data_IF_097035563985
#
_entry.id   IF_097035563985
#
_cell.length_a   1.000
_cell.length_b   1.000
_cell.length_c   1.000
_cell.angle_alpha   90.00
_cell.angle_beta   90.00
_cell.angle_gamma   90.00
#
_symmetry.space_group_name_H-M   'P 1'
#
loop_
_entity.id
_entity.type
_entity.pdbx_description
1 polymer ?
#
# COMPACT_ATOMS: atom_id res chain seq x y z
N UNK A 1 -24.48 18.34 1.99
CA UNK A 1 -22.95 18.70 2.67
C UNK A 1 -23.20 18.94 4.05
N UNK A 2 -21.97 19.18 4.73
CA UNK A 2 -21.60 19.34 5.71
C UNK A 2 -20.95 21.15 5.75
N UNK A 3 -21.81 22.45 6.31
CA UNK A 3 -21.26 23.61 6.27
C UNK A 3 -19.70 23.88 6.20
N UNK A 4 -18.96 23.29 7.12
CA UNK A 4 -17.56 23.37 7.65
C UNK A 4 -16.70 22.83 6.48
N UNK A 5 -17.26 21.57 6.00
CA UNK A 5 -16.67 20.99 5.15
C UNK A 5 -16.53 21.45 3.51
N UNK A 6 -17.95 21.93 3.14
CA UNK A 6 -17.72 23.07 2.39
C UNK A 6 -17.03 24.17 2.20
N UNK A 7 -17.06 24.66 2.99
CA UNK A 7 -15.81 26.00 3.73
C UNK A 7 -14.19 25.61 3.60
N UNK A 8 -14.03 24.51 4.01
CA UNK A 8 -12.71 23.98 3.37
C UNK A 8 -12.60 23.87 2.08
N UNK A 9 -13.36 22.93 1.07
CA UNK A 9 -13.28 22.81 -0.40
C UNK A 9 -13.03 24.25 -1.03
N UNK A 10 -14.39 25.07 -0.59
CA UNK A 10 -13.87 26.44 -1.15
C UNK A 10 -12.56 26.97 -1.03
N UNK A 11 -12.08 27.03 0.11
CA UNK A 11 -10.71 27.31 0.62
C UNK A 11 -9.64 26.86 -0.42
N UNK A 12 -9.89 25.31 -0.75
CA UNK A 12 -8.98 24.37 -1.51
C UNK A 12 -9.14 24.70 -3.31
N UNK A 13 -10.48 25.65 -3.73
CA UNK A 13 -11.01 25.64 -4.89
C UNK A 13 -10.26 27.18 -5.19
N UNK A 14 -10.05 28.57 -4.36
CA UNK A 14 -9.99 29.43 -4.40
C UNK A 14 -8.34 29.12 -4.64
N UNK A 15 -7.25 28.52 -3.57
CA UNK A 15 -6.18 27.99 -3.75
C UNK A 15 -5.57 27.33 -4.88
N UNK A 16 -6.49 26.86 -5.40
CA UNK A 16 -6.22 25.85 -6.99
C UNK A 16 -6.32 27.50 -7.92
N UNK A 17 -6.89 28.16 -7.59
CA UNK A 17 -7.01 29.76 -8.70
C UNK A 17 -6.10 30.09 -8.51
N UNK A 18 -5.41 30.72 -7.24
CA UNK A 18 -4.21 31.11 -6.85
C UNK A 18 -2.99 31.33 -7.54
N UNK A 19 -2.72 29.17 -7.81
CA UNK A 19 -1.49 28.83 -7.90
C UNK A 19 -1.65 29.14 -9.70
N UNK A 20 -3.13 28.94 -10.37
CA UNK A 20 -3.24 28.90 -11.40
C UNK A 20 -2.43 30.46 -12.10
N UNK A 21 -2.57 31.36 -11.62
CA UNK A 21 -2.43 32.71 -11.69
C UNK A 21 -1.03 32.84 -11.48
N UNK A 22 -0.24 32.07 -9.80
CA UNK A 22 0.75 32.63 -10.24
C UNK A 22 1.90 31.65 -10.34
N UNK A 23 1.70 30.68 -11.24
CA UNK A 23 2.23 29.84 -12.51
C UNK A 23 2.31 30.60 -13.60
N UNK A 24 1.06 31.47 -14.56
CA UNK A 24 1.72 32.36 -15.17
C UNK A 24 2.33 33.48 -14.86
N UNK A 25 2.80 33.89 -13.81
CA UNK A 25 3.36 34.81 -13.80
C UNK A 25 5.39 34.60 -14.14
N UNK A 26 6.01 35.48 -15.10
CA UNK A 26 6.98 35.68 -15.32
C UNK A 26 8.25 35.43 -14.20
N UNK A 27 8.28 35.71 -13.26
CA UNK A 27 8.73 35.62 -12.36
C UNK A 27 8.98 34.15 -11.68
N UNK A 28 7.83 33.26 -11.66
CA UNK A 28 7.93 31.85 -11.06
C UNK A 28 8.71 31.15 -12.21
N UNK A 29 8.04 31.23 -13.33
CA UNK A 29 8.34 30.85 -14.86
C UNK A 29 9.64 30.45 -15.16
N UNK A 30 10.78 32.03 -14.60
CA UNK A 30 12.14 31.89 -14.71
C UNK A 30 12.95 30.92 -13.62
N UNK A 31 12.01 30.79 -12.40
CA UNK A 31 12.41 29.88 -11.84
C UNK A 31 12.14 28.25 -11.25
N UNK A 32 12.98 27.53 -12.19
CA UNK A 32 12.46 26.06 -12.53
C UNK A 32 12.16 25.38 -11.50
N UNK A 33 12.41 25.74 -10.04
CA UNK A 33 12.36 24.71 -8.89
C UNK A 33 10.44 25.34 -8.14
N UNK A 34 10.64 26.32 -8.48
CA UNK A 34 9.26 27.15 -7.87
C UNK A 34 8.29 26.75 -8.44
N UNK A 35 8.52 27.30 -9.97
CA UNK A 35 7.46 26.52 -11.24
C UNK A 35 6.85 25.02 -10.71
N UNK A 36 8.29 24.51 -10.61
CA UNK A 36 7.64 22.51 -10.14
C UNK A 36 7.18 22.60 -8.99
N UNK A 37 7.28 23.08 -7.67
CA UNK A 37 6.81 22.95 -7.13
C UNK A 37 5.22 23.49 -6.99
N UNK A 38 4.99 24.69 -6.95
CA UNK A 38 3.61 25.47 -7.47
C UNK A 38 2.45 24.29 -8.46
N UNK A 39 3.63 23.93 -9.73
CA UNK A 39 2.52 22.78 -10.56
C UNK A 39 2.26 21.99 -10.03
N UNK A 40 3.38 21.23 -9.26
CA UNK A 40 2.77 19.82 -8.25
C UNK A 40 1.44 20.19 -7.36
N UNK A 41 1.92 21.11 -6.54
CA UNK A 41 0.65 21.74 -5.61
C UNK A 41 -0.49 22.08 -6.59
N UNK A 42 -0.54 22.80 -7.36
CA UNK A 42 -1.82 22.77 -8.62
C UNK A 42 -2.59 21.54 -9.20
N UNK A 43 -1.49 20.83 -9.53
CA UNK A 43 -1.92 19.28 -10.29
C UNK A 43 -2.36 18.67 -8.65
N UNK A 44 -2.05 18.36 -7.52
CA UNK A 44 -2.76 17.80 -6.30
C UNK A 44 -4.22 18.49 -5.75
N UNK A 45 -4.28 19.68 -5.96
CA UNK A 45 -5.82 20.31 -5.41
C UNK A 45 -6.65 19.99 -7.24
N UNK A 46 -6.18 19.99 -8.28
CA UNK A 46 -6.99 19.87 -9.36
C UNK A 46 -8.29 18.79 -9.18
N UNK A 47 -7.93 18.15 -9.49
CA UNK A 47 -9.15 17.15 -8.96
C UNK A 47 -10.51 17.23 -7.87
N UNK A 48 -9.93 18.44 -6.85
CA UNK A 48 -11.06 18.52 -5.85
C UNK A 48 -11.79 20.08 -6.48
N UNK A 49 -10.65 20.75 -7.11
CA UNK A 49 -11.32 22.04 -7.96
C UNK A 49 -12.37 21.85 -8.48
N UNK A 50 -11.93 20.82 -9.68
CA UNK A 50 -13.08 20.54 -10.71
C UNK A 50 -14.14 19.87 -10.20
N UNK A 51 -14.23 18.87 -9.61
CA UNK A 51 -15.32 18.26 -9.02
C UNK A 51 -15.96 18.82 -8.47
N UNK A 52 -15.58 20.49 -7.01
CA UNK A 52 -16.21 21.15 -6.33
C UNK A 52 -17.23 21.91 -7.65
N UNK A 53 -16.38 22.30 -8.74
CA UNK A 53 -16.80 23.40 -9.75
C UNK A 53 -17.92 22.59 -10.35
N UNK A 54 -18.01 21.53 -10.64
CA UNK A 54 -18.71 20.66 -11.46
C UNK A 54 -20.55 20.65 -10.31
N UNK A 55 -20.16 20.51 -8.54
CA UNK A 55 -21.11 20.32 -7.82
C UNK A 55 -21.84 21.90 -8.12
N UNK A 56 -21.14 22.99 -8.20
CA UNK A 56 -21.37 24.50 -8.08
C UNK A 56 -22.23 24.60 -8.97
N UNK A 57 -21.62 23.99 -10.26
CA UNK A 57 -22.77 24.17 -11.75
C UNK A 57 -23.94 23.28 -11.52
N UNK A 58 -24.05 21.90 -11.13
CA UNK A 58 -25.00 21.05 -10.85
C UNK A 58 -26.21 21.92 -10.04
N UNK A 59 -25.63 22.60 -9.01
CA UNK A 59 -26.70 23.14 -8.11
C UNK A 59 -27.12 24.46 -8.49
N UNK A 60 -26.58 25.07 -9.42
CA UNK A 60 -27.12 26.18 -9.95
C UNK A 60 -28.34 25.92 -11.17
N UNK A 61 -27.18 25.10 -11.88
CA UNK A 61 -28.61 24.59 -12.67
C UNK A 61 -30.17 24.07 -11.94
N UNK A 62 -29.93 23.21 -11.24
CA UNK A 62 -31.25 23.02 -10.42
C UNK A 62 -31.76 24.12 -9.22
N UNK A 63 -30.95 25.09 -9.38
CA UNK A 63 -31.99 26.17 -8.44
C UNK A 63 -33.08 26.88 -9.71
N UNK A 64 -32.28 26.95 -10.92
CA UNK A 64 -32.91 27.58 -12.00
C UNK A 64 -34.21 27.17 -12.11
N UNK A 65 -34.20 25.49 -12.36
CA UNK A 65 -34.91 24.63 -12.83
C UNK A 65 -36.00 24.19 -11.85
N UNK A 66 -36.00 24.72 -10.39
CA UNK A 66 -36.51 25.05 -9.57
C UNK A 66 -37.37 26.11 -9.51
N UNK A 67 -37.15 27.03 -10.10
CA UNK A 67 -37.95 28.39 -10.56
C UNK A 67 -38.92 28.32 -11.73
N UNK A 68 -38.31 27.15 -12.72
CA UNK A 68 -39.35 26.91 -13.69
C UNK A 68 -40.54 26.32 -13.10
N UNK A 69 -40.53 25.76 -11.48
CA UNK A 69 -41.55 24.55 -11.37
C UNK A 69 -43.12 25.70 -10.72
N UNK A 70 -42.64 26.97 -11.03
CA UNK A 70 -43.85 28.20 -10.72
C UNK A 70 -44.69 28.29 -12.06
N UNK A 71 -44.23 27.92 -13.23
CA UNK A 71 -44.65 28.10 -14.38
C UNK A 71 -45.47 26.73 -14.23
N UNK A 72 -47.13 26.97 -14.63
CA UNK A 72 -48.03 25.86 -14.78
C UNK A 72 -47.82 24.89 -15.88
N UNK A 73 -47.56 25.44 -16.86
CA UNK A 73 -47.04 24.88 -18.06
C UNK A 73 -45.51 23.93 -18.42
N UNK A 74 -45.07 24.52 -17.61
CA UNK A 74 -43.70 23.83 -17.60
C UNK A 74 -43.37 23.15 -16.10
N UNK A 75 -44.39 22.52 -15.82
CA UNK A 75 -44.09 22.36 -14.04
C UNK A 75 -43.78 20.72 -14.52
N UNK A 76 -44.42 20.40 -14.95
CA UNK A 76 -44.36 18.32 -15.51
C UNK A 76 -42.94 17.83 -16.05
N UNK A 77 -42.57 18.66 -16.84
CA UNK A 77 -40.91 18.64 -17.40
C UNK A 77 -39.75 19.12 -16.59
N UNK A 78 -40.13 20.14 -15.87
CA UNK A 78 -39.45 20.37 -14.52
C UNK A 78 -39.12 19.81 -13.63
N UNK A 79 -40.39 18.97 -13.05
CA UNK A 79 -40.17 17.90 -12.10
C UNK A 79 -39.69 16.69 -12.03
N UNK A 80 -39.19 16.79 -13.43
CA UNK A 80 -38.54 15.72 -13.61
C UNK A 80 -36.93 16.13 -13.94
N UNK A 81 -36.53 16.99 -14.24
CA UNK A 81 -35.05 17.90 -14.37
C UNK A 81 -34.99 17.78 -12.77
N UNK A 82 -35.90 18.23 -12.14
CA UNK A 82 -35.00 18.26 -10.79
C UNK A 82 -35.31 16.90 -9.96
N UNK A 83 -35.70 15.88 -10.36
CA UNK A 83 -35.26 14.79 -9.48
C UNK A 83 -33.90 13.90 -10.35
N UNK A 84 -33.93 14.40 -11.68
CA UNK A 84 -32.54 14.10 -12.22
C UNK A 84 -31.38 14.88 -11.62
N UNK A 85 -31.55 16.33 -11.89
CA UNK A 85 -30.23 16.88 -11.48
C UNK A 85 -29.67 16.51 -10.09
N UNK A 86 -31.03 16.57 -9.02
CA UNK A 86 -30.85 15.92 -7.59
C UNK A 86 -30.15 14.94 -7.76
N UNK A 87 -30.65 14.29 -8.36
CA UNK A 87 -29.21 12.76 -7.91
C UNK A 87 -28.16 12.94 -8.56
N UNK A 88 -28.14 13.43 -9.59
CA UNK A 88 -26.39 14.20 -10.22
C UNK A 88 -25.71 14.87 -9.40
N UNK A 89 -26.48 15.99 -8.07
CA UNK A 89 -25.68 17.07 -7.35
C UNK A 89 -25.52 15.64 -6.35
N UNK A 90 -26.06 14.67 -5.81
CA UNK A 90 -25.93 13.31 -4.59
C UNK A 90 -24.58 12.87 -5.34
N UNK A 91 -25.05 12.37 -6.38
CA UNK A 91 -23.41 11.56 -7.28
C UNK A 91 -22.05 12.42 -6.69
N UNK A 92 -22.34 13.57 -7.10
CA UNK A 92 -21.25 14.70 -7.47
C UNK A 92 -21.02 15.01 -5.70
N UNK A 93 -21.65 15.03 -4.83
CA UNK A 93 -21.40 15.32 -3.25
C UNK A 93 -20.89 14.06 -2.99
N UNK A 94 -20.92 13.06 -3.43
CA UNK A 94 -20.29 11.66 -2.85
C UNK A 94 -18.97 11.30 -3.89
N UNK A 95 -18.81 12.01 -4.79
CA UNK A 95 -17.52 11.93 -5.61
C UNK A 95 -16.35 12.62 -4.75
N UNK A 96 -16.84 13.99 -4.56
CA UNK A 96 -16.06 14.97 -3.82
C UNK A 96 -15.80 14.50 -2.79
N UNK A 97 -16.69 14.15 -1.78
CA UNK A 97 -16.26 13.43 -0.65
C UNK A 97 -14.96 11.98 -0.28
N UNK A 98 -15.63 11.35 -1.85
CA UNK A 98 -14.43 10.58 -1.79
C UNK A 98 -12.83 11.25 -2.29
N UNK A 99 -12.97 11.96 -3.08
CA UNK A 99 -11.51 12.64 -3.11
C UNK A 99 -11.03 13.65 -2.06
N UNK A 100 -11.60 13.76 -1.15
CA UNK A 100 -11.18 14.28 0.28
C UNK A 100 -10.97 13.88 1.46
N UNK A 101 -10.83 12.18 0.94
CA UNK A 101 -10.71 11.09 1.93
C UNK A 101 -8.96 11.43 1.94
N UNK A 102 -8.21 11.45 2.85
CA UNK A 102 -7.12 11.10 2.71
C UNK A 102 -6.32 10.14 1.88
N UNK A 103 -5.35 9.87 0.73
CA UNK A 103 -5.17 8.87 0.53
C UNK A 103 -4.12 8.06 1.41
N UNK A 104 -3.88 6.91 1.68
CA UNK A 104 -3.25 5.99 2.25
C UNK A 104 -1.86 6.20 2.08
N UNK A 105 -1.00 6.11 2.89
CA UNK A 105 0.74 6.32 2.02
C UNK A 105 0.93 4.74 1.61
N UNK A 106 -0.10 3.64 1.77
CA UNK A 106 0.21 2.40 1.15
C UNK A 106 -0.66 1.94 -0.12
N UNK A 107 -1.82 3.08 -0.54
CA UNK A 107 -2.33 2.73 -1.59
C UNK A 107 -1.69 2.05 -2.89
N UNK A 108 -0.89 3.02 -3.32
CA UNK A 108 -0.26 2.77 -4.17
C UNK A 108 1.30 1.55 -4.21
N UNK A 109 1.32 1.04 -3.02
CA UNK A 109 2.15 -0.02 -3.11
C UNK A 109 1.54 -1.60 -3.25
N UNK A 110 2.84 -2.27 -3.85
CA UNK A 110 2.42 -3.78 -3.56
C UNK A 110 2.01 -4.57 -2.58
N UNK A 111 1.72 -5.31 -2.45
CA UNK A 111 0.99 -6.21 -1.35
C UNK A 111 1.83 -7.76 -0.73
N UNK A 112 2.22 -7.66 0.09
CA UNK A 112 2.81 -9.17 0.72
C UNK A 112 1.33 -10.01 1.27
N UNK A 113 1.08 -11.23 0.43
CA UNK A 113 -0.16 -12.10 0.55
C UNK A 113 0.18 -13.27 1.49
N UNK A 114 -0.50 -13.09 3.12
CA UNK A 114 0.07 -14.44 3.43
C UNK A 114 -0.48 -15.11 4.02
N UNK A 115 -1.27 -16.56 3.64
CA UNK A 115 -2.36 -17.39 4.31
C UNK A 115 -2.04 -18.50 4.80
N UNK A 116 -2.34 -19.16 5.71
CA UNK A 116 -1.95 -19.60 6.57
C UNK A 116 -3.22 -20.39 7.32
N UNK A 117 -2.87 -22.05 7.75
CA UNK A 117 -3.96 -22.98 7.99
C UNK A 117 -4.40 -22.90 9.77
N UNK A 118 -5.91 -22.17 10.09
CA UNK A 118 -6.05 -22.43 11.55
C UNK A 118 -6.45 -23.63 11.81
N UNK A 119 -7.73 -23.32 12.72
CA UNK A 119 -8.16 -24.42 13.56
C UNK A 119 -8.58 -25.19 12.42
N UNK A 120 -8.73 -27.15 12.40
CA UNK A 120 -9.54 -27.45 11.57
C UNK A 120 -8.85 -28.39 10.45
N UNK A 121 -7.48 -28.69 10.81
CA UNK A 121 -6.39 -29.80 10.68
C UNK A 121 -6.56 -29.71 9.00
N UNK A 122 -6.13 -30.86 8.37
CA UNK A 122 -6.16 -31.08 7.07
C UNK A 122 -6.95 -30.64 6.23
N UNK A 123 -8.29 -29.62 7.01
CA UNK A 123 -9.22 -29.54 6.03
C UNK A 123 -8.94 -27.76 5.93
N UNK A 124 -8.27 -27.41 6.63
CA UNK A 124 -7.64 -25.88 6.97
C UNK A 124 -7.16 -25.44 5.91
N UNK A 125 -6.01 -26.54 5.13
CA UNK A 125 -4.90 -26.36 4.46
C UNK A 125 -5.73 -26.55 2.98
N UNK A 126 -6.57 -27.27 2.35
CA UNK A 126 -7.53 -27.45 1.60
C UNK A 126 -8.21 -25.47 1.86
N UNK A 127 -8.40 -25.33 2.56
CA UNK A 127 -8.83 -23.85 2.93
C UNK A 127 -8.12 -22.84 1.94
N UNK A 128 -6.86 -22.88 2.94
CA UNK A 128 -6.08 -21.93 2.41
C UNK A 128 -5.76 -22.13 0.71
N UNK A 129 -5.47 -23.23 0.36
CA UNK A 129 -5.83 -23.81 -1.22
C UNK A 129 -7.18 -23.18 -1.66
N UNK A 130 -8.04 -22.83 -1.58
CA UNK A 130 -9.36 -22.26 -2.05
C UNK A 130 -9.04 -21.06 -2.03
N UNK A 131 -8.41 -20.30 -0.79
CA UNK A 131 -8.48 -18.59 -0.84
C UNK A 131 -7.23 -18.38 -1.67
N UNK A 132 -5.88 -19.23 -2.06
CA UNK A 132 -5.14 -18.97 -2.77
C UNK A 132 -5.49 -18.84 -4.14
N UNK A 133 -6.69 -19.45 -4.69
CA UNK A 133 -7.04 -19.63 -5.90
C UNK A 133 -8.18 -18.83 -6.16
N UNK A 134 -8.77 -18.19 -4.99
CA UNK A 134 -9.84 -17.08 -5.01
C UNK A 134 -8.81 -15.86 -5.60
N UNK A 135 -7.99 -15.52 -5.04
CA UNK A 135 -7.05 -14.49 -4.73
C UNK A 135 -6.00 -14.66 -6.14
N UNK A 136 -6.11 -15.44 -6.44
CA UNK A 136 -5.33 -15.34 -7.67
C UNK A 136 -6.15 -15.02 -8.95
N UNK A 137 -7.05 -15.68 -9.05
CA UNK A 137 -8.25 -15.21 -10.12
C UNK A 137 -8.83 -13.89 -9.60
N UNK A 138 -9.03 -13.10 -8.65
CA UNK A 138 -8.94 -11.87 -8.12
C UNK A 138 -7.84 -10.92 -8.97
N UNK A 139 -6.82 -11.36 -8.78
CA UNK A 139 -5.63 -10.15 -9.08
C UNK A 139 -6.06 -10.46 -10.71
N UNK A 140 -5.93 -11.30 -11.71
CA UNK A 140 -6.31 -11.86 -12.77
C UNK A 140 -6.94 -10.65 -13.29
N UNK A 141 -8.37 -11.00 -12.46
CA UNK A 141 -9.41 -9.97 -12.91
C UNK A 141 -9.19 -8.23 -13.03
N UNK A 142 -7.54 -8.02 -11.79
CA UNK A 142 -7.84 -6.68 -11.60
C UNK A 142 -6.54 -6.38 -12.62
N UNK A 143 -6.14 -7.39 -13.30
CA UNK A 143 -4.44 -7.40 -14.15
C UNK A 143 -3.44 -7.12 -13.30
N UNK A 144 -3.57 -7.83 -12.12
CA UNK A 144 -2.03 -7.71 -10.69
C UNK A 144 -1.55 -9.07 -11.33
N UNK A 145 -0.33 -8.82 -11.42
CA UNK A 145 0.87 -10.08 -11.42
C UNK A 145 0.97 -10.34 -10.02
N UNK A 146 1.02 -11.68 -9.45
CA UNK A 146 1.50 -12.40 -7.97
C UNK A 146 3.30 -13.04 -8.58
N UNK A 147 3.97 -12.96 -7.43
CA UNK A 147 5.32 -13.20 -7.74
C UNK A 147 5.89 -13.88 -6.62
N UNK A 148 7.34 -14.26 -6.45
CA UNK A 148 7.44 -14.76 -5.22
C UNK A 148 6.96 -15.29 -4.06
N UNK A 149 6.15 -16.92 -5.18
CA UNK A 149 5.12 -17.43 -4.39
C UNK A 149 6.16 -18.52 -2.98
N UNK A 150 6.06 -18.33 -1.97
CA UNK A 150 6.65 -19.31 -0.93
C UNK A 150 5.15 -19.94 -0.25
N UNK A 151 5.43 -21.45 -0.30
CA UNK A 151 4.22 -22.29 -0.05
C UNK A 151 5.09 -23.41 0.90
N UNK A 152 4.42 -23.64 2.21
CA UNK A 152 4.49 -25.26 2.54
C UNK A 152 2.97 -25.97 2.98
N UNK A 153 3.42 -27.47 1.52
CA UNK A 153 2.27 -28.50 1.57
C UNK A 153 2.20 -28.59 2.89
N UNK A 154 0.55 -29.22 3.06
CA UNK A 154 -0.18 -30.05 3.79
C UNK A 154 -0.29 -31.36 3.35
N UNK A 155 -0.42 -31.93 4.75
CA UNK A 155 -0.31 -33.76 4.65
C UNK A 155 -1.35 -34.23 3.55
N UNK A 156 -2.62 -33.63 3.91
CA UNK A 156 -3.54 -34.22 3.22
C UNK A 156 -4.10 -33.20 1.60
N UNK A 157 -3.07 -32.63 1.12
CA UNK A 157 -3.14 -31.75 0.22
C UNK A 157 -3.23 -30.72 0.26
N UNK A 158 -3.34 -29.32 0.03
CA UNK A 158 -3.30 -27.55 0.14
C UNK A 158 -1.79 -27.17 0.51
N UNK A 159 -2.56 -26.46 1.27
CA UNK A 159 -1.06 -25.57 1.85
C UNK A 159 -1.33 -25.22 3.53
N UNK A 160 0.19 -25.53 4.27
CA UNK A 160 -0.26 -24.95 5.86
C UNK A 160 0.15 -23.75 5.93
N UNK A 161 0.80 -23.41 4.79
CA UNK A 161 1.26 -21.59 4.56
C UNK A 161 1.37 -21.38 3.06
N UNK A 162 0.73 -20.33 2.47
CA UNK A 162 1.12 -19.56 1.41
C UNK A 162 1.16 -18.41 1.06
N UNK A 163 2.30 -17.96 0.74
CA UNK A 163 2.46 -16.34 0.89
C UNK A 163 2.95 -15.97 -0.38
N UNK A 164 2.99 -15.16 -1.17
CA UNK A 164 3.18 -14.40 -2.61
C UNK A 164 3.06 -13.02 -2.48
N UNK A 165 3.85 -12.11 -3.37
CA UNK A 165 3.65 -10.75 -3.63
C UNK A 165 2.87 -10.25 -5.06
N UNK A 166 1.79 -9.61 -4.36
CA UNK A 166 0.90 -8.91 -5.68
C UNK A 166 1.32 -7.71 -5.71
N UNK A 167 1.72 -7.33 -7.43
CA UNK A 167 2.27 -6.20 -8.18
C UNK A 167 1.10 -6.07 -8.34
N UNK A 168 0.64 -4.51 -8.25
CA UNK A 168 -0.57 -3.71 -9.22
C UNK A 168 -1.21 -2.71 -8.32
N UNK A 169 -1.30 -1.69 -9.05
CA UNK A 169 -1.86 -0.38 -8.72
C UNK A 169 -2.63 -0.11 -8.01
N UNK A 170 -2.86 0.02 -6.27
CA UNK A 170 -4.28 0.23 -5.54
C UNK A 170 -4.30 -1.80 -5.51
N UNK A 171 -3.40 -2.60 -4.86
CA UNK A 171 -3.99 -3.60 -4.63
C UNK A 171 -4.05 -3.33 -2.86
N UNK A 172 -3.12 -2.58 -2.61
CA UNK A 172 -3.49 -2.39 -0.91
C UNK A 172 -4.92 -1.68 -0.68
N UNK A 173 -5.15 -0.96 -1.44
CA UNK A 173 -6.15 0.34 -1.43
C UNK A 173 -7.35 -0.86 -1.24
N UNK A 174 -7.82 -2.18 -2.27
CA UNK A 174 -8.69 -3.12 -1.97
C UNK A 174 -8.77 -4.30 -0.93
N UNK A 175 -7.28 -4.66 -0.74
CA UNK A 175 -6.91 -6.09 -0.35
C UNK A 175 -6.72 -5.83 1.09
N UNK A 176 -6.49 -4.60 2.15
CA UNK A 176 -6.67 -3.87 2.82
C UNK A 176 -7.49 -4.56 4.26
N UNK A 177 -8.65 -4.89 3.96
CA UNK A 177 -9.94 -5.42 4.47
C UNK A 177 -10.19 -6.70 4.79
N UNK A 178 -9.22 -7.81 3.23
CA UNK A 178 -9.12 -8.73 3.64
C UNK A 178 -8.40 -9.57 4.83
N UNK A 179 -7.47 -8.63 5.41
CA UNK A 179 -7.20 -9.30 6.76
C UNK A 179 -8.09 -9.60 7.94
N UNK A 180 -7.43 -10.71 8.43
CA UNK A 180 -7.89 -11.49 10.03
C UNK A 180 -8.38 -12.78 9.59
N UNK A 181 -9.22 -13.21 10.38
CA UNK A 181 -9.43 -14.67 10.37
C UNK A 181 -10.39 -15.10 9.25
N UNK A 182 -10.47 -16.03 8.09
CA UNK A 182 -12.03 -16.35 7.73
C UNK A 182 -12.09 -17.67 7.92
N UNK A 183 -13.43 -17.81 7.93
CA UNK A 183 -14.04 -19.16 8.26
C UNK A 183 -15.00 -20.26 7.21
N UNK A 184 -14.69 -21.15 7.15
CA UNK A 184 -15.15 -22.02 6.65
C UNK A 184 -16.56 -23.08 7.60
N UNK A 185 -17.65 -23.37 6.78
CA UNK A 185 -18.70 -24.76 7.31
C UNK A 185 -18.89 -25.61 6.14
N UNK A 186 -17.95 -26.57 6.23
CA UNK A 186 -18.63 -27.55 5.00
C UNK A 186 -18.23 -29.19 5.71
N UNK A 187 -18.70 -30.11 4.88
CA UNK A 187 -18.40 -31.55 4.68
C UNK A 187 -17.17 -31.41 4.31
N UNK A 188 -15.62 -32.26 5.01
CA UNK A 188 -14.57 -31.71 4.61
C UNK A 188 -14.57 -33.07 3.56
N UNK A 189 -13.35 -32.98 2.71
CA UNK A 189 -13.13 -33.64 1.54
C UNK A 189 -12.41 -34.74 2.27
N UNK A 190 -11.92 -34.72 3.48
CA UNK A 190 -11.77 -35.64 4.93
C UNK A 190 -12.50 -36.80 5.03
N UNK A 191 -13.39 -36.25 5.17
CA UNK A 191 -14.39 -36.71 6.30
C UNK A 191 -15.74 -37.83 5.79
N UNK A 192 -15.84 -39.24 6.02
CA UNK A 192 -16.51 -40.00 6.36
C UNK A 192 -17.47 -40.01 6.28
N UNK A 193 -18.22 -39.63 7.22
CA UNK A 193 -19.82 -39.58 8.05
C UNK A 193 -20.53 -38.17 7.81
N UNK A 194 -19.82 -37.49 7.23
CA UNK A 194 -20.73 -36.57 6.00
C UNK A 194 -21.28 -35.48 7.16
N UNK A 195 -20.16 -35.16 8.25
CA UNK A 195 -20.65 -34.55 9.51
C UNK A 195 -19.72 -33.08 8.67
N UNK A 196 -20.61 -31.69 9.13
CA UNK A 196 -19.85 -30.62 8.49
C UNK A 196 -19.15 -29.62 9.46
N UNK A 197 -17.70 -29.69 9.26
CA UNK A 197 -16.59 -29.19 10.31
C UNK A 197 -16.63 -27.56 9.87
N UNK A 198 -16.32 -26.97 11.23
CA UNK A 198 -16.00 -25.08 10.88
C UNK A 198 -14.34 -25.62 11.15
N UNK A 199 -14.01 -24.95 9.76
CA UNK A 199 -12.48 -24.56 9.93
C UNK A 199 -11.95 -22.96 9.54
N UNK A 200 -10.67 -22.74 9.91
CA UNK A 200 -10.47 -21.66 9.77
C UNK A 200 -9.18 -21.37 9.22
N UNK A 201 -8.82 -19.87 8.37
CA UNK A 201 -7.42 -19.41 8.02
C UNK A 201 -7.40 -18.16 8.20
N UNK A 202 -5.95 -18.00 8.29
CA UNK A 202 -5.53 -16.64 8.68
C UNK A 202 -5.38 -16.00 7.42
N UNK A 203 -5.50 -14.54 6.78
CA UNK A 203 -5.26 -13.86 5.76
C UNK A 203 -4.48 -12.56 6.31
N UNK A 204 -3.39 -12.82 6.19
CA UNK A 204 -2.07 -11.82 6.43
C UNK A 204 -1.93 -10.56 5.25
N UNK A 205 -1.88 -9.27 5.38
CA UNK A 205 -1.78 -8.89 4.33
C UNK A 205 -0.86 -7.37 4.37
N UNK A 206 -0.06 -7.07 3.58
CA UNK A 206 1.47 -6.16 4.21
C UNK A 206 1.53 -5.34 2.84
N UNK A 207 1.75 -4.08 3.00
CA UNK A 207 2.31 -3.60 1.83
C UNK A 207 3.79 -3.81 2.05
N UNK A 208 4.26 -4.07 0.84
CA UNK A 208 5.71 -3.81 0.55
C UNK A 208 6.52 -2.76 1.21
N UNK A 209 7.42 -3.11 2.47
CA UNK A 209 8.60 -2.21 2.20
C UNK A 209 9.21 -1.79 1.46
N UNK A 210 9.52 -0.15 1.41
CA UNK A 210 10.66 0.92 0.62
C UNK A 210 11.64 0.16 0.95
N UNK A 211 12.17 -0.58 -0.18
CA UNK A 211 13.47 -1.05 -0.27
C UNK A 211 14.56 0.55 0.03
N UNK A 212 14.51 0.69 1.00
CA UNK A 212 15.42 1.78 1.24
C UNK A 212 17.35 1.84 1.03
N UNK A 213 17.17 1.94 -0.69
CA UNK A 213 18.63 1.33 -0.50
C UNK A 213 19.86 2.28 -0.36
N UNK A 214 19.19 2.87 0.81
CA UNK A 214 20.35 4.10 1.34
C UNK A 214 20.71 3.61 3.51
N UNK A 215 20.96 1.87 3.50
CA UNK A 215 21.41 2.52 4.72
C UNK A 215 22.40 3.07 4.67
N UNK A 216 22.63 4.65 5.07
CA UNK A 216 23.85 5.44 5.07
C UNK A 216 24.45 4.78 6.55
N UNK A 217 25.23 4.30 6.15
CA UNK A 217 26.47 3.85 6.81
C UNK A 217 26.78 4.78 7.92
N UNK A 218 26.73 5.20 9.14
CA UNK A 218 27.11 6.95 9.77
C UNK A 218 28.85 6.77 10.07
N UNK A 219 29.19 7.29 9.08
CA UNK A 219 30.79 7.27 9.15
C UNK A 219 31.67 6.97 10.55
N UNK A 220 30.93 7.64 11.87
CA UNK A 220 31.55 7.45 13.51
C UNK A 220 31.34 5.57 13.31
N UNK A 221 30.63 4.87 12.72
CA UNK A 221 30.67 3.85 13.57
C UNK A 221 32.10 2.72 13.20
N UNK A 222 33.43 2.92 12.62
CA UNK A 222 34.49 2.75 12.37
C UNK A 222 35.41 3.21 13.21
N UNK A 223 35.06 2.22 14.27
CA UNK A 223 35.91 2.27 15.84
C UNK A 223 36.99 0.72 15.72
N UNK A 224 38.71 0.62 14.85
CA UNK A 224 38.93 -0.08 15.32
C UNK A 224 40.51 0.03 13.97
N UNK A 225 41.53 0.19 14.56
CA UNK A 225 42.85 -0.02 13.50
C UNK A 225 42.93 -1.51 13.43
N UNK A 226 43.31 -1.54 11.65
CA UNK A 226 43.58 -3.03 11.37
C UNK A 226 45.08 -3.05 11.39
N UNK A 227 45.98 -4.17 12.26
CA UNK A 227 47.10 -4.65 12.06
C UNK A 227 47.21 -5.06 10.04
N UNK A 228 47.96 -4.76 9.43
CA UNK A 228 48.88 -5.00 8.01
C UNK A 228 48.89 -6.72 8.49
N UNK A 229 48.89 -7.63 7.10
CA UNK A 229 49.08 -8.93 7.42
C UNK A 229 50.72 -9.28 7.41
N UNK A 230 51.07 -9.62 8.14
CA UNK A 230 52.77 -9.73 7.54
C UNK A 230 53.05 -10.54 6.10
N UNK A 231 53.89 -9.58 5.30
CA UNK A 231 54.67 -10.30 4.52
C UNK A 231 55.85 -10.86 5.23
N UNK A 232 55.77 -12.06 4.53
CA UNK A 232 57.23 -12.86 4.36
C UNK A 232 58.29 -11.86 3.74
N UNK A 233 59.37 -11.35 4.93
CA UNK A 233 60.54 -10.96 3.87
C UNK A 233 61.32 -9.58 3.96
N UNK A 234 61.00 -8.32 5.02
CA UNK A 234 61.53 -7.35 5.24
C UNK A 234 61.19 -6.74 6.67
N UNK A 235 62.63 -6.71 7.36
CA UNK A 235 63.15 -5.99 8.76
C UNK A 235 63.74 -4.90 8.10
N UNK A 236 62.44 -4.02 8.23
CA UNK A 236 63.05 -2.28 8.26
C UNK A 236 62.06 -2.07 7.50
N UNK A 237 60.47 -1.38 8.80
CA UNK A 237 59.75 -0.14 8.17
C UNK A 237 58.72 -0.20 9.25
N UNK A 238 59.08 1.01 9.34
CA UNK A 238 57.91 1.83 10.51
C UNK A 238 56.74 1.57 10.59
N UNK A 239 56.00 0.73 11.44
CA UNK A 239 54.50 0.00 11.87
C UNK A 239 53.22 1.50 11.01
N UNK A 240 53.08 2.14 10.32
CA UNK A 240 52.39 2.83 9.90
C UNK A 240 50.89 2.38 9.47
N UNK A 241 49.99 2.88 10.79
CA UNK A 241 48.88 2.47 11.12
C UNK A 241 48.03 2.46 9.61
N UNK A 242 47.39 1.34 8.98
CA UNK A 242 46.54 1.36 7.88
C UNK A 242 44.98 2.47 8.71
N UNK A 243 44.60 2.49 7.23
CA UNK A 243 42.74 2.36 7.82
C UNK A 243 42.28 1.55 8.52
N UNK A 244 41.32 2.23 9.42
CA UNK A 244 40.55 1.73 9.96
C UNK A 244 39.60 0.70 9.08
N UNK A 245 39.09 -0.78 9.17
CA UNK A 245 38.36 -1.38 8.47
C UNK A 245 37.26 -1.23 8.86
N UNK A 246 36.04 -0.99 7.85
CA UNK A 246 34.56 -0.62 8.13
C UNK A 246 33.96 -1.89 8.55
N UNK A 247 33.01 -1.45 9.99
CA UNK A 247 32.45 -2.15 10.39
C UNK A 247 30.96 -1.91 10.68
N UNK A 248 29.77 -3.01 10.38
CA UNK A 248 28.43 -2.21 10.77
C UNK A 248 27.58 -3.62 11.00
N UNK A 249 26.78 -3.51 11.37
CA UNK A 249 25.80 -4.98 12.53
C UNK A 249 26.56 -6.55 12.52
N UNK A 250 27.81 -6.21 12.90
CA UNK A 250 28.91 -7.23 13.55
C UNK A 250 29.22 -8.07 12.01
N UNK A 251 29.28 -7.29 10.87
CA UNK A 251 30.14 -7.74 9.68
C UNK A 251 31.21 -6.92 9.77
N UNK A 252 32.49 -7.64 9.32
CA UNK A 252 33.35 -7.00 9.18
C UNK A 252 34.38 -7.35 7.46
N UNK A 253 34.47 -6.07 6.66
CA UNK A 253 35.06 -6.53 5.62
C UNK A 253 36.74 -5.74 5.88
N UNK A 254 37.26 -6.52 5.03
CA UNK A 254 38.73 -6.57 5.01
C UNK A 254 39.12 -5.56 3.36
N UNK A 255 39.56 -4.46 3.66
CA UNK A 255 40.14 -3.43 2.95
C UNK A 255 41.82 -3.97 2.68
N UNK A 256 41.91 -4.18 0.93
CA UNK A 256 43.25 -5.07 0.62
C UNK A 256 44.42 -3.59 0.06
N UNK A 257 43.60 -2.20 0.10
CA UNK A 257 43.94 -1.09 -0.77
C UNK A 257 44.26 0.01 0.59
N UNK A 258 45.86 0.50 0.38
CA UNK A 258 46.00 1.78 1.02
C UNK A 258 44.80 2.88 1.06
N UNK A 259 44.52 3.21 -0.52
CA UNK A 259 43.82 4.13 -0.85
C UNK A 259 42.42 4.08 -0.34
N UNK A 260 41.56 5.16 0.14
CA UNK A 260 40.16 5.63 0.42
C UNK A 260 39.65 5.13 -0.93
N UNK A 261 39.62 5.77 -1.93
CA UNK A 261 38.53 6.27 -3.16
C UNK A 261 38.79 4.64 -3.34
N UNK A 262 40.01 3.79 -3.46
CA UNK A 262 40.09 2.24 -3.79
C UNK A 262 39.13 1.73 -3.10
N UNK A 263 39.01 1.74 -1.47
CA UNK A 263 38.16 1.14 -0.82
C UNK A 263 36.86 1.39 -1.05
N UNK A 264 35.84 1.63 -2.17
CA UNK A 264 34.66 2.20 -2.04
C UNK A 264 33.93 1.21 -2.20
N UNK A 265 34.76 -0.55 -3.23
CA UNK A 265 34.40 -1.82 -3.29
C UNK A 265 34.12 -2.63 -2.26
N UNK A 266 35.05 -1.93 -0.90
CA UNK A 266 34.73 -2.81 0.06
C UNK A 266 33.04 -2.48 0.91
N UNK A 267 33.52 -1.05 0.88
CA UNK A 267 31.67 -0.53 1.37
C UNK A 267 30.68 -0.84 1.10
N UNK A 268 30.80 -1.00 -0.48
CA UNK A 268 29.88 -1.38 -0.82
C UNK A 268 29.37 -2.65 -0.75
N UNK A 269 30.45 -3.82 -0.50
CA UNK A 269 30.30 -5.33 -0.35
C UNK A 269 29.70 -5.33 1.62
N UNK A 270 29.89 -4.07 2.05
CA UNK A 270 29.30 -4.27 3.47
C UNK A 270 28.40 -3.89 3.83
N UNK A 271 27.62 -2.84 2.75
CA UNK A 271 26.48 -2.50 2.42
C UNK A 271 25.47 -3.21 2.13
N UNK A 272 26.05 -4.38 1.22
CA UNK A 272 25.25 -5.41 0.08
C UNK A 272 24.77 -6.35 1.37
N UNK A 273 25.85 -6.94 1.96
CA UNK A 273 26.22 -7.61 3.73
C UNK A 273 25.01 -7.15 4.72
N UNK A 274 25.50 -5.68 4.70
CA UNK A 274 24.31 -5.24 6.03
C UNK A 274 22.89 -5.16 5.24
N UNK A 275 22.16 -4.70 4.09
CA UNK A 275 21.10 -4.43 3.60
C UNK A 275 20.77 -5.96 3.57
N UNK A 276 21.36 -7.26 3.37
CA UNK A 276 20.92 -8.48 3.04
C UNK A 276 20.62 -9.02 4.97
N UNK A 277 21.20 -8.92 5.72
CA UNK A 277 21.26 -9.23 6.89
C UNK A 277 19.93 -8.53 7.82
N UNK A 278 19.23 -7.08 7.11
CA UNK A 278 18.45 -5.90 7.77
C UNK A 278 17.06 -7.36 6.99
N UNK A 279 17.11 -7.45 5.57
CA UNK A 279 15.84 -7.69 4.81
C UNK A 279 15.74 -9.44 5.34
N UNK A 280 16.93 -10.02 5.76
CA UNK A 280 16.85 -11.59 6.13
C UNK A 280 15.69 -11.50 7.64
N UNK A 281 16.52 -10.48 8.29
CA UNK A 281 15.80 -10.16 9.75
C UNK A 281 14.54 -9.68 9.76
N UNK A 282 13.97 -8.50 8.89
CA UNK A 282 12.59 -8.45 8.47
C UNK A 282 11.83 -9.63 7.88
N UNK A 283 11.97 -10.91 7.58
CA UNK A 283 11.83 -11.80 6.67
C UNK A 283 11.50 -12.79 7.35
N UNK A 284 12.40 -13.02 8.60
CA UNK A 284 12.37 -13.73 10.26
C UNK A 284 11.86 -13.46 11.20
N UNK A 285 11.22 -11.88 11.02
CA UNK A 285 10.19 -11.50 12.17
C UNK A 285 9.13 -12.77 12.32
N UNK A 286 8.89 -12.92 14.23
CA UNK A 286 8.07 -14.04 14.33
C UNK A 286 6.97 -13.41 13.57
N UNK A 287 5.63 -14.28 12.97
CA UNK A 287 4.41 -13.89 12.64
C UNK A 287 3.38 -13.65 13.67
N UNK A 288 4.07 -13.79 15.12
CA UNK A 288 3.09 -13.41 16.24
C UNK A 288 3.26 -11.67 16.08
N UNK A 289 4.70 -11.32 16.06
CA UNK A 289 4.54 -9.85 15.83
C UNK A 289 4.40 -9.01 14.54
N UNK A 290 3.89 -9.86 13.85
CA UNK A 290 3.53 -9.13 12.49
C UNK A 290 1.88 -9.45 12.86
N UNK A 291 1.18 -10.11 13.24
CA UNK A 291 -0.20 -10.18 14.53
C UNK A 291 -0.73 -9.23 14.81
N UNK A 292 0.26 -9.41 15.91
CA UNK A 292 0.19 -7.74 16.88
C UNK A 292 -0.41 -6.80 16.42
N UNK A 293 0.55 -6.16 15.45
CA UNK A 293 0.69 -4.91 14.69
C UNK A 293 -0.60 -4.84 13.41
N UNK A 294 -1.57 -6.21 13.49
CA UNK A 294 -2.31 -6.08 12.18
C UNK A 294 -3.96 -6.41 13.09
N UNK A 295 -4.02 -5.90 14.68
CA UNK A 295 -5.38 -6.28 15.54
C UNK A 295 -6.36 -5.32 14.84
N UNK A 296 -6.90 -4.97 14.29
CA UNK A 296 -8.35 -4.71 13.63
C UNK A 296 -9.41 -5.06 13.17
N UNK A 297 -10.17 -5.68 14.26
CA UNK A 297 -11.06 -6.98 14.14
C UNK A 297 -12.24 -5.91 13.43
N UNK A 298 -12.02 -6.40 11.79
CA UNK A 298 -13.52 -6.39 11.26
C UNK A 298 -14.38 -7.31 11.06
N UNK A 299 -15.12 -7.60 11.58
CA UNK A 299 -16.01 -7.99 11.81
C UNK A 299 -17.25 -8.38 10.19
N UNK A 300 -16.72 -8.73 9.24
CA UNK A 300 -17.79 -8.48 7.80
C UNK A 300 -18.67 -9.67 8.21
N UNK A 301 -19.94 -9.46 9.04
CA UNK A 301 -21.08 -10.21 8.62
C UNK A 301 -21.64 -9.71 6.94
N UNK A 302 -21.66 -10.52 6.06
CA UNK A 302 -22.11 -10.48 4.56
C UNK A 302 -23.60 -11.30 5.58
N UNK A 303 -24.69 -11.04 5.62
CA UNK A 303 -26.34 -10.90 5.88
C UNK A 303 -26.69 -11.73 4.34
N UNK A 304 -26.40 -12.85 4.47
CA UNK A 304 -27.08 -13.68 3.12
C UNK A 304 -28.53 -13.70 3.45
N UNK A 305 -29.17 -12.84 2.54
CA UNK A 305 -30.66 -12.42 1.92
C UNK A 305 -31.67 -14.34 2.20
N UNK A 306 -32.52 -14.34 2.56
CA UNK A 306 -32.85 -15.55 2.14
C UNK A 306 -33.76 -16.18 1.57
N UNK A 307 -32.91 -16.91 0.57
CA UNK A 307 -33.94 -17.71 -0.61
C UNK A 307 -35.09 -18.03 -0.41
N UNK A 308 -35.71 -17.58 -0.77
CA UNK A 308 -37.30 -18.03 -0.97
C UNK A 308 -37.29 -19.27 -1.18
N UNK A 309 -37.91 -20.49 -0.49
CA UNK A 309 -38.23 -21.58 -1.16
C UNK A 309 -39.59 -21.77 -1.48
N UNK A 310 -39.96 -21.25 -3.05
CA UNK A 310 -40.94 -21.90 -3.29
C UNK A 310 -41.18 -23.68 -3.42
N UNK A 311 -42.24 -24.39 -2.66
CA UNK A 311 -43.06 -25.19 -3.26
C UNK A 311 -44.23 -25.48 -3.76
#
# INVERSE_FOLDING_TARGET
MNPRLRAKIENIAERHEELGEMICDQEVMADKRRFLELSREHAELTPVAMAFAKLVELERQLGETRELLDDPDMRELAQADVRELGGQVEDAETELTRLLTPKDPNDAKNVILEIRAGTGGDEAGLFVADLWRMYNRFSERHRWAIDQVEFSENSAGGFKEITGRVQGKGAWAQLKFERGVHRVQRVPATESQGRIHTSTATVAIMPEPRTSTSTSIPRTSSSRPCARAARAGSTSTPRLRGPPAPQAHGHRVRCDQRSPAQNASSHEALRSRCSDQIQSKQRRRPWSDRREAQKSTTIIRRTASPTTASR
#
